data_IF_710808224973
#
_entry.id   IF_710808224973
#
_cell.length_a   1.000
_cell.length_b   1.000
_cell.length_c   1.000
_cell.angle_alpha   90.00
_cell.angle_beta   90.00
_cell.angle_gamma   90.00
#
_symmetry.space_group_name_H-M   'P 1'
#
loop_
_entity.id
_entity.type
_entity.pdbx_description
1 polymer ?
#
# COMPACT_ATOMS: atom_id res chain seq x y z
N UNK A 1 28.55 29.02 -39.53
CA UNK A 1 28.84 28.86 -38.45
C UNK A 1 27.60 29.43 -37.16
N UNK A 2 26.71 30.04 -37.64
CA UNK A 2 25.39 30.94 -36.86
C UNK A 2 24.29 29.47 -36.86
N UNK A 3 24.18 28.67 -37.87
CA UNK A 3 23.66 27.40 -38.21
C UNK A 3 23.78 26.60 -37.33
N UNK A 4 24.96 26.42 -37.19
CA UNK A 4 25.83 24.80 -36.38
C UNK A 4 25.41 24.99 -34.74
N UNK A 5 25.93 26.26 -34.25
CA UNK A 5 25.54 26.65 -33.49
C UNK A 5 24.05 26.40 -32.81
N UNK A 6 23.08 26.62 -33.28
CA UNK A 6 21.69 26.68 -33.03
C UNK A 6 21.36 25.23 -33.36
N UNK A 7 21.68 24.49 -34.17
CA UNK A 7 21.72 23.03 -34.10
C UNK A 7 22.24 22.47 -33.04
N UNK A 8 23.03 22.64 -32.38
CA UNK A 8 23.66 22.28 -31.08
C UNK A 8 23.19 22.42 -30.30
N UNK A 9 22.57 23.65 -30.07
CA UNK A 9 21.59 24.30 -28.70
C UNK A 9 20.50 24.32 -28.61
N UNK A 10 19.82 23.55 -29.80
CA UNK A 10 18.18 22.79 -30.15
C UNK A 10 18.49 21.58 -29.58
N UNK A 11 19.38 20.69 -30.09
CA UNK A 11 19.60 19.17 -29.32
C UNK A 11 20.05 19.14 -27.92
N UNK A 12 20.90 19.83 -27.59
CA UNK A 12 20.76 19.84 -26.13
C UNK A 12 19.55 20.55 -25.22
N UNK A 13 18.87 21.24 -25.27
CA UNK A 13 17.80 21.25 -24.86
C UNK A 13 16.53 20.12 -25.15
N UNK A 14 16.43 19.47 -26.11
CA UNK A 14 15.91 18.46 -26.11
C UNK A 14 16.32 17.23 -25.30
N UNK A 15 17.73 17.10 -25.64
CA UNK A 15 17.85 15.60 -24.27
C UNK A 15 17.86 15.85 -23.45
N UNK A 16 18.11 17.49 -22.70
CA UNK A 16 17.61 17.73 -21.04
C UNK A 16 15.75 17.36 -20.87
N UNK A 17 15.28 17.61 -21.76
CA UNK A 17 13.38 17.78 -21.78
C UNK A 17 13.28 16.42 -21.12
N UNK A 18 13.48 15.46 -22.62
CA UNK A 18 13.44 14.10 -22.46
C UNK A 18 14.16 13.30 -21.02
N UNK A 19 15.30 13.78 -20.90
CA UNK A 19 15.77 13.28 -19.31
C UNK A 19 14.69 13.92 -18.34
N UNK A 20 14.52 15.10 -18.34
CA UNK A 20 14.18 15.36 -17.28
C UNK A 20 12.65 14.58 -17.17
N UNK A 21 11.91 14.41 -18.33
CA UNK A 21 10.37 13.97 -18.14
C UNK A 21 10.68 12.12 -17.99
N UNK A 22 11.65 11.76 -18.67
CA UNK A 22 12.00 10.06 -17.69
C UNK A 22 11.81 10.31 -16.78
N UNK A 23 12.84 11.10 -15.41
CA UNK A 23 13.02 10.76 -14.74
C UNK A 23 11.82 11.02 -13.51
N UNK A 24 11.14 12.24 -14.16
CA UNK A 24 9.67 12.62 -13.41
C UNK A 24 8.97 11.93 -13.33
N UNK A 25 8.69 10.85 -14.63
CA UNK A 25 7.66 9.41 -14.69
C UNK A 25 8.12 8.43 -13.93
N UNK A 26 9.60 7.86 -14.10
CA UNK A 26 10.15 7.23 -13.08
C UNK A 26 9.54 7.46 -11.24
N UNK A 27 10.26 8.26 -11.19
CA UNK A 27 9.77 8.85 -9.43
C UNK A 27 8.36 8.64 -9.30
N UNK A 28 7.78 9.20 -9.90
CA UNK A 28 6.48 9.33 -10.06
C UNK A 28 5.60 8.00 -9.31
N UNK A 29 5.93 6.98 -10.60
CA UNK A 29 5.08 5.54 -10.51
C UNK A 29 5.84 4.77 -9.16
N UNK A 30 7.12 4.66 -8.65
CA UNK A 30 7.23 4.12 -7.37
C UNK A 30 6.77 5.07 -6.02
N UNK A 31 6.96 6.29 -6.01
CA UNK A 31 5.81 6.84 -4.91
C UNK A 31 4.64 6.69 -5.35
N UNK A 32 3.87 6.58 -5.85
CA UNK A 32 2.25 6.48 -6.17
C UNK A 32 2.02 4.85 -5.47
N UNK A 33 2.96 3.87 -5.82
CA UNK A 33 2.56 2.65 -5.97
C UNK A 33 2.53 2.28 -3.98
N UNK A 34 3.92 3.13 -3.62
CA UNK A 34 3.76 3.15 -2.19
C UNK A 34 2.93 3.97 -1.26
N UNK A 35 2.15 5.14 -1.84
CA UNK A 35 1.38 6.34 -1.32
C UNK A 35 -0.01 5.00 -1.74
N UNK A 36 -0.31 4.41 -2.45
CA UNK A 36 -1.49 3.68 -3.00
C UNK A 36 -1.44 2.22 -2.01
N UNK A 37 -0.61 1.72 -1.60
CA UNK A 37 -0.36 0.66 -0.67
C UNK A 37 -0.29 0.70 0.89
N UNK A 38 0.06 1.68 1.32
CA UNK A 38 -0.20 2.68 2.57
C UNK A 38 -1.42 2.97 2.95
N UNK A 39 -2.03 3.77 1.83
CA UNK A 39 -3.14 4.72 1.81
C UNK A 39 -4.16 3.51 2.34
N UNK A 40 -4.24 2.04 0.95
CA UNK A 40 -5.24 1.23 1.87
C UNK A 40 -5.35 0.67 2.62
N UNK A 41 -4.12 0.19 3.31
CA UNK A 41 -4.19 -0.18 4.30
C UNK A 41 -4.26 0.20 5.47
N UNK A 42 -4.18 2.04 5.39
CA UNK A 42 -4.50 3.00 6.50
C UNK A 42 -6.62 2.84 6.69
N UNK A 43 -6.72 2.83 5.14
CA UNK A 43 -8.20 2.82 4.87
C UNK A 43 -8.62 1.53 6.18
N UNK A 44 -8.30 0.44 5.59
CA UNK A 44 -8.68 -1.27 5.94
C UNK A 44 -8.85 -0.65 7.64
N UNK A 45 -7.87 -0.37 8.44
CA UNK A 45 -7.46 0.16 9.71
C UNK A 45 -8.37 0.78 10.35
N UNK A 46 -8.68 2.10 9.06
CA UNK A 46 -9.80 2.60 9.90
C UNK A 46 -11.04 2.21 9.89
N UNK A 47 -11.35 1.51 8.77
CA UNK A 47 -12.65 0.94 8.89
C UNK A 47 -12.57 -0.30 9.80
N UNK A 48 -11.70 -0.98 10.30
CA UNK A 48 -11.91 -2.17 11.18
C UNK A 48 -12.41 -1.30 12.68
N UNK A 49 -10.96 -0.47 13.00
CA UNK A 49 -11.58 0.43 13.95
C UNK A 49 -12.86 1.36 14.10
N UNK A 50 -13.44 1.35 13.32
CA UNK A 50 -14.55 2.06 13.38
C UNK A 50 -15.93 0.82 13.35
N UNK A 51 -15.60 -0.28 13.44
CA UNK A 51 -16.61 -1.26 13.29
C UNK A 51 -17.27 -1.30 12.36
N UNK A 52 -16.62 -0.72 11.04
CA UNK A 52 -17.16 -0.92 9.91
C UNK A 52 -16.78 -2.20 9.25
N UNK A 53 -16.89 -3.47 9.17
CA UNK A 53 -16.37 -4.97 8.68
C UNK A 53 -16.48 -5.05 7.00
N UNK A 54 -17.55 -4.15 6.60
CA UNK A 54 -18.25 -4.04 5.53
C UNK A 54 -17.12 -3.70 4.42
N UNK A 55 -17.53 -2.63 4.91
CA UNK A 55 -16.41 -1.44 4.21
C UNK A 55 -14.87 -1.60 3.89
N UNK A 56 -14.39 -2.11 5.13
CA UNK A 56 -13.01 -3.29 5.27
C UNK A 56 -12.85 -4.10 4.64
N UNK A 57 -13.73 -4.90 4.21
CA UNK A 57 -13.97 -6.14 2.91
C UNK A 57 -13.96 -5.87 1.61
N UNK A 58 -14.60 -4.50 1.44
CA UNK A 58 -14.20 -4.00 0.28
C UNK A 58 -12.86 -4.03 -0.57
N UNK A 59 -12.16 -3.71 0.83
CA UNK A 59 -10.63 -3.28 0.18
C UNK A 59 -9.70 -4.73 0.19
N UNK A 60 -10.19 -6.01 0.29
CA UNK A 60 -9.71 -7.12 -0.09
C UNK A 60 -10.20 -7.86 -1.19
N UNK A 61 -9.22 -8.11 -2.02
CA UNK A 61 -9.27 -8.63 -3.68
C UNK A 61 -10.09 -9.70 -3.38
N UNK A 62 -11.15 -10.15 -4.48
CA UNK A 62 -11.78 -10.56 -4.61
C UNK A 62 -11.62 -12.28 -4.75
N UNK A 63 -10.35 -12.84 -5.15
CA UNK A 63 -10.01 -13.82 -5.08
C UNK A 63 -9.71 -14.37 -3.55
N UNK A 64 -9.61 -13.18 -2.34
CA UNK A 64 -9.33 -13.32 -1.05
C UNK A 64 -10.56 -12.96 0.09
N UNK A 65 -11.95 -12.64 -0.73
CA UNK A 65 -13.21 -12.17 -0.48
C UNK A 65 -13.64 -13.79 0.93
N UNK A 66 -13.78 -14.46 0.38
CA UNK A 66 -14.52 -16.14 0.71
C UNK A 66 -13.24 -16.36 1.82
N UNK A 67 -12.03 -16.03 2.35
CA UNK A 67 -11.07 -16.84 3.58
C UNK A 67 -11.48 -15.39 4.29
N UNK A 68 -11.61 -13.88 3.84
CA UNK A 68 -11.88 -12.52 4.98
C UNK A 68 -12.98 -12.23 5.10
N UNK A 69 -14.06 -13.09 5.25
CA UNK A 69 -15.58 -12.56 5.39
C UNK A 69 -15.43 -11.40 6.74
N UNK A 70 -16.60 -10.66 6.60
CA UNK A 70 -16.90 -10.05 7.65
C UNK A 70 -16.68 -10.36 8.78
N UNK A 71 -17.35 -11.58 8.89
CA UNK A 71 -17.03 -12.14 10.20
C UNK A 71 -16.24 -12.58 10.88
N UNK A 72 -14.90 -13.14 9.61
CA UNK A 72 -13.82 -13.45 9.95
C UNK A 72 -12.83 -12.34 10.27
N UNK A 73 -13.41 -11.22 9.67
CA UNK A 73 -12.34 -9.95 10.29
C UNK A 73 -13.07 -9.16 11.49
N UNK A 74 -14.10 -9.29 11.81
CA UNK A 74 -14.69 -8.97 13.20
C UNK A 74 -13.78 -10.10 14.31
N UNK A 75 -13.90 -11.48 13.91
CA UNK A 75 -13.27 -12.16 14.69
C UNK A 75 -11.91 -11.90 15.07
N UNK A 76 -11.11 -11.63 14.01
CA UNK A 76 -9.42 -11.45 13.79
C UNK A 76 -8.93 -10.20 14.53
N UNK A 77 -9.98 -9.34 14.26
CA UNK A 77 -9.79 -7.84 14.94
C UNK A 77 -10.36 -8.08 16.26
N UNK A 78 -11.26 -8.97 17.09
CA UNK A 78 -11.70 -8.85 18.61
C UNK A 78 -10.70 -9.64 19.43
N UNK A 79 -9.76 -10.55 18.03
CA UNK A 79 -8.63 -11.15 19.07
C UNK A 79 -7.72 -10.64 19.18
N UNK A 80 -7.09 -9.57 18.12
CA UNK A 80 -6.17 -8.64 18.48
C UNK A 80 -6.22 -7.53 19.73
N UNK A 81 -7.94 -7.05 19.71
CA UNK A 81 -8.34 -6.38 20.67
C UNK A 81 -8.06 -7.04 22.21
N UNK A 82 -8.23 -8.04 22.07
CA UNK A 82 -8.62 -9.01 23.41
C UNK A 82 -6.89 -9.10 24.36
N UNK A 83 -6.04 -9.24 23.00
CA UNK A 83 -4.55 -9.52 23.47
C UNK A 83 -3.82 -7.99 23.46
N UNK A 84 -3.72 -7.05 22.73
CA UNK A 84 -3.64 -5.85 23.27
C UNK A 84 -4.56 -4.59 23.99
N UNK A 85 -5.55 -5.17 23.96
CA UNK A 85 -6.58 -3.77 24.44
C UNK A 85 -7.09 -3.14 23.43
N UNK A 86 -8.01 -1.92 23.61
CA UNK A 86 -8.75 -1.07 23.27
C UNK A 86 -7.60 -0.48 21.81
N UNK A 87 -7.60 -0.80 20.54
CA UNK A 87 -6.53 -0.26 19.56
C UNK A 87 -6.85 1.62 19.84
N UNK A 88 -5.18 2.26 20.00
CA UNK A 88 -5.33 3.53 19.49
C UNK A 88 -4.71 3.70 18.60
N UNK A 89 -4.16 3.64 17.71
CA UNK A 89 -3.23 3.98 16.61
C UNK A 89 -2.47 3.24 16.38
N UNK A 90 -2.04 3.37 14.69
CA UNK A 90 -0.78 2.30 13.70
C UNK A 90 0.29 3.07 13.56
N UNK A 91 1.47 2.40 13.43
CA UNK A 91 2.48 2.96 12.56
C UNK A 91 3.07 2.28 11.63
N UNK A 92 3.74 2.63 10.51
CA UNK A 92 4.57 1.92 9.58
C UNK A 92 5.39 0.49 10.00
N UNK A 93 5.52 0.06 10.08
CA UNK A 93 6.68 -0.43 10.61
C UNK A 93 8.02 -1.48 9.77
N UNK A 94 7.43 -1.91 8.14
CA UNK A 94 8.15 -2.41 7.18
C UNK A 94 7.29 -2.35 6.27
N UNK A 95 8.00 -1.86 4.87
CA UNK A 95 7.58 -2.52 3.70
C UNK A 95 8.37 -2.42 2.86
N UNK A 96 7.80 -3.26 1.39
CA UNK A 96 8.43 -3.95 0.35
C UNK A 96 7.54 -3.73 -1.14
N UNK A 97 8.25 -3.40 -1.90
CA UNK A 97 7.56 -4.05 -3.00
C UNK A 97 8.13 -4.29 -4.21
N UNK A 98 7.82 -5.56 -4.87
CA UNK A 98 8.69 -6.36 -5.32
C UNK A 98 7.89 -7.07 -6.72
N UNK A 99 8.39 -7.48 -7.83
CA UNK A 99 7.69 -8.13 -8.71
C UNK A 99 8.00 -9.63 -8.69
N UNK A 100 7.00 -10.58 -8.76
CA UNK A 100 6.85 -12.07 -8.85
C UNK A 100 6.73 -12.05 -10.50
N UNK A 101 6.31 -13.72 -10.51
CA UNK A 101 5.49 -14.21 -12.16
C UNK A 101 4.47 -13.51 -12.15
N UNK A 102 3.70 -13.07 -11.22
CA UNK A 102 2.05 -12.86 -11.29
C UNK A 102 1.88 -11.53 -11.48
N UNK A 103 3.13 -10.57 -11.35
CA UNK A 103 3.16 -9.30 -11.65
C UNK A 103 4.06 -8.31 -10.09
N UNK A 104 3.46 -7.16 -9.76
CA UNK A 104 3.75 -6.55 -8.76
C UNK A 104 2.80 -7.02 -7.59
N UNK A 105 4.10 -7.01 -6.43
CA UNK A 105 3.52 -7.39 -4.66
C UNK A 105 4.29 -5.96 -4.02
N UNK A 106 3.37 -5.99 -3.41
CA UNK A 106 3.53 -4.78 -1.77
C UNK A 106 3.10 -6.04 -0.74
N UNK A 107 4.11 -5.69 0.34
CA UNK A 107 4.50 -5.93 1.60
C UNK A 107 4.45 -5.07 1.95
N UNK A 108 3.18 -4.68 3.43
CA UNK A 108 3.49 -3.67 4.72
C UNK A 108 3.30 -4.11 5.83
N UNK A 109 3.80 -3.96 7.16
CA UNK A 109 3.78 -4.55 8.19
C UNK A 109 3.52 -3.32 8.86
N UNK A 110 1.96 -3.06 9.33
CA UNK A 110 1.48 -1.71 10.96
C UNK A 110 2.08 -2.52 12.28
N UNK A 111 2.23 -1.67 12.84
CA UNK A 111 2.60 -1.65 14.28
C UNK A 111 1.49 -1.32 14.89
N UNK A 112 0.70 -1.99 15.58
CA UNK A 112 -0.69 -1.91 16.26
C UNK A 112 -0.87 -1.78 17.66
N UNK A 113 -1.08 -0.10 17.52
CA UNK A 113 -0.88 0.59 19.71
C UNK A 113 -2.00 0.01 20.17
N UNK A 114 -2.21 -0.98 21.13
CA UNK A 114 -3.12 -0.91 22.10
C UNK A 114 -2.61 -0.28 23.27
N UNK A 115 -3.98 -0.31 24.25
CA UNK A 115 -3.93 0.60 25.73
C UNK A 115 -3.11 -0.58 26.50
N UNK A 116 -3.02 -2.00 26.49
CA UNK A 116 -2.39 -2.56 27.32
C UNK A 116 -1.42 -3.30 26.37
N UNK A 117 -0.94 -3.02 25.37
CA UNK A 117 0.55 -3.56 24.59
C UNK A 117 0.36 -3.16 23.25
N UNK A 118 1.46 -3.82 22.06
CA UNK A 118 1.20 -3.99 20.41
C UNK A 118 0.92 -5.01 19.48
N UNK A 119 0.56 -4.48 19.09
CA UNK A 119 0.36 -6.08 17.79
C UNK A 119 1.02 -5.28 16.53
N UNK A 120 0.60 -6.47 15.38
CA UNK A 120 1.42 -6.24 14.10
C UNK A 120 0.13 -6.79 13.74
N UNK A 121 -0.12 -6.18 11.65
CA UNK A 121 -0.54 -6.61 11.39
C UNK A 121 -0.09 -6.47 9.71
N UNK A 122 0.38 -7.74 9.03
CA UNK A 122 1.07 -7.62 8.14
C UNK A 122 0.12 -7.76 6.73
N UNK A 123 0.50 -6.98 5.80
CA UNK A 123 -0.70 -6.81 4.37
C UNK A 123 0.12 -7.66 3.64
N UNK A 124 -0.43 -8.16 2.49
CA UNK A 124 0.09 -8.11 1.22
C UNK A 124 -1.00 -8.01 0.13
N UNK A 125 -0.79 -7.14 -0.91
CA UNK A 125 -1.34 -6.71 -1.61
C UNK A 125 -0.83 -6.67 -3.08
N UNK A 126 -1.78 -6.26 -4.05
CA UNK A 126 -1.46 -6.94 -5.45
C UNK A 126 -2.28 -6.08 -6.17
N UNK A 127 -1.70 -5.14 -6.91
CA UNK A 127 -2.46 -4.22 -8.33
C UNK A 127 -3.87 -5.02 -8.88
N UNK A 128 -4.95 -4.25 -8.69
CA UNK A 128 -6.08 -4.77 -10.19
C UNK A 128 -6.31 -4.00 -10.41
N UNK A 129 -6.47 -3.42 -11.53
CA UNK A 129 -6.28 -2.41 -12.29
C UNK A 129 -6.23 -1.25 -11.93
N UNK A 130 -6.46 -0.17 -11.18
CA UNK A 130 -5.70 0.99 -10.99
C UNK A 130 -5.72 0.98 -9.33
N UNK A 131 -5.94 -0.42 -8.70
CA UNK A 131 -6.50 0.26 -7.34
C UNK A 131 -5.63 -1.00 -6.77
N UNK A 132 -4.74 -0.97 -5.71
CA UNK A 132 -3.86 -1.89 -4.85
C UNK A 132 -5.19 -2.97 -3.59
N UNK A 133 -5.35 -3.87 -4.07
CA UNK A 133 -6.03 -4.50 -2.64
C UNK A 133 -5.34 -5.88 -1.90
N UNK A 134 -5.90 -6.03 -0.91
CA UNK A 134 -5.00 -6.99 -0.13
C UNK A 134 -5.83 -8.04 -0.42
N UNK A 135 -4.35 -9.24 -0.89
CA UNK A 135 -4.47 -11.26 -0.96
C UNK A 135 -4.48 -11.61 0.46
N UNK A 136 -3.77 -10.96 1.45
CA UNK A 136 -3.38 -11.88 2.44
C UNK A 136 -2.86 -10.72 3.63
N UNK A 137 -3.71 -11.18 4.75
CA UNK A 137 -3.31 -10.64 6.18
C UNK A 137 -3.32 -11.95 7.03
N UNK A 138 -2.19 -11.33 8.03
CA UNK A 138 -1.75 -10.87 9.48
C UNK A 138 -1.82 -10.52 10.33
N UNK A 139 -2.75 -11.59 10.85
CA UNK A 139 -2.31 -10.31 12.79
C UNK A 139 -1.47 -11.07 13.87
N UNK A 140 -0.77 -10.19 14.34
CA UNK A 140 0.36 -10.74 14.99
C UNK A 140 -0.09 -10.30 17.01
N UNK A 141 0.64 -10.45 18.03
CA UNK A 141 0.31 -9.93 19.13
C UNK A 141 1.37 -10.71 20.05
#
# INVERSE_FOLDING_TARGET
MKTTIMIVGIGAVLLCVVCGVGLFFFGRSTLQGFQAISQTSEQFLSHLKAGDFQAASQLIAPTAQATYTEAELRKRWNLLERAIGKVQGWSLSKYNIYTDTSGAVGTLTMRIQGDKGNGTVDFLLKPEGERWLITELRFGW
#
